data_IF_131770608317
#
_entry.id   IF_131770608317
#
_cell.length_a   1.000
_cell.length_b   1.000
_cell.length_c   1.000
_cell.angle_alpha   90.00
_cell.angle_beta   90.00
_cell.angle_gamma   90.00
#
_symmetry.space_group_name_H-M   'P 1'
#
loop_
_entity.id
_entity.type
_entity.pdbx_description
1 polymer ?
#
# COMPACT_ATOMS: atom_id res chain seq x y z
N UNK A 1 15.64 -5.48 -7.54
CA UNK A 1 15.02 -5.69 -6.21
C UNK A 1 16.03 -4.45 -5.41
N UNK A 2 15.27 -3.56 -5.11
CA UNK A 2 14.98 -1.97 -4.78
C UNK A 2 15.12 -2.89 -3.00
N UNK A 3 16.09 -3.01 -2.32
CA UNK A 3 15.79 -3.64 -0.99
C UNK A 3 15.45 -1.80 -0.07
N UNK A 4 14.47 -1.45 -0.23
CA UNK A 4 13.96 0.19 0.69
C UNK A 4 14.40 -0.40 1.84
N UNK A 5 15.62 -0.12 2.20
CA UNK A 5 15.36 -0.80 4.20
C UNK A 5 14.51 0.45 4.74
N UNK A 6 14.05 -0.43 6.52
CA UNK A 6 13.21 0.32 7.25
C UNK A 6 13.49 1.94 7.38
N UNK A 7 15.05 2.06 7.13
CA UNK A 7 15.56 3.60 7.84
C UNK A 7 15.24 4.26 6.48
N UNK A 8 15.22 4.27 5.28
CA UNK A 8 14.54 4.96 3.79
C UNK A 8 13.47 5.39 4.14
N UNK A 9 12.39 3.99 4.46
CA UNK A 9 11.02 4.71 4.46
C UNK A 9 10.47 5.68 5.90
N UNK A 10 11.56 5.18 7.12
CA UNK A 10 11.70 6.16 8.33
C UNK A 10 11.57 7.72 7.71
N UNK A 11 12.42 8.28 6.98
CA UNK A 11 13.13 9.36 6.25
C UNK A 11 11.94 10.00 5.25
N UNK A 12 11.08 9.07 5.04
CA UNK A 12 10.38 9.78 4.10
C UNK A 12 9.42 10.28 3.63
N UNK A 13 9.09 10.98 2.52
CA UNK A 13 8.53 12.53 2.33
C UNK A 13 6.91 11.68 2.48
N UNK A 14 6.36 12.57 3.11
CA UNK A 14 4.82 11.94 3.13
C UNK A 14 4.16 13.16 1.84
N UNK A 15 3.38 11.58 1.06
CA UNK A 15 2.48 12.77 0.19
C UNK A 15 1.35 12.75 0.42
N UNK A 16 0.14 13.25 -0.53
CA UNK A 16 -1.37 12.65 -0.58
C UNK A 16 -1.39 11.82 -1.49
N UNK A 17 -3.13 11.97 -1.13
CA UNK A 17 -3.33 10.08 -2.12
C UNK A 17 -3.76 11.00 -3.29
N UNK A 18 -3.30 12.14 -3.89
CA UNK A 18 -2.91 11.92 -5.54
C UNK A 18 -2.03 11.99 -5.72
N UNK A 19 -1.00 12.65 -5.49
CA UNK A 19 0.21 12.47 -5.62
C UNK A 19 1.16 10.64 -5.74
N UNK A 20 0.60 10.20 -4.27
CA UNK A 20 0.31 9.02 -4.55
C UNK A 20 -0.39 8.20 -5.39
N UNK A 21 -1.51 8.25 -6.21
CA UNK A 21 -1.96 7.90 -6.72
C UNK A 21 -1.61 7.84 -8.29
N UNK A 22 -0.73 8.80 -8.55
CA UNK A 22 -0.41 9.18 -9.63
C UNK A 22 1.29 8.37 -9.88
N UNK A 23 1.92 8.74 -8.71
CA UNK A 23 3.11 8.02 -8.32
C UNK A 23 3.20 6.57 -8.68
N UNK A 24 2.18 5.31 -8.03
CA UNK A 24 2.19 4.37 -8.28
C UNK A 24 1.26 3.86 -9.22
N UNK A 25 0.47 4.48 -9.57
CA UNK A 25 -0.55 4.30 -10.70
C UNK A 25 -1.61 3.39 -10.37
N UNK A 26 -1.84 3.66 -8.81
CA UNK A 26 -3.24 3.23 -8.04
C UNK A 26 -4.69 3.89 -8.56
N UNK A 27 -5.54 3.61 -8.57
CA UNK A 27 -6.88 4.07 -8.26
C UNK A 27 -7.00 5.00 -7.17
N UNK A 28 -7.33 6.32 -7.15
CA UNK A 28 -7.59 6.92 -6.09
C UNK A 28 -8.60 6.84 -5.22
N UNK A 29 -9.57 6.28 -5.08
CA UNK A 29 -10.60 5.90 -4.39
C UNK A 29 -10.06 4.93 -3.20
N UNK A 30 -9.14 3.99 -3.56
CA UNK A 30 -8.68 3.14 -2.64
C UNK A 30 -8.22 3.66 -1.75
N UNK A 31 -7.59 4.77 -1.78
CA UNK A 31 -6.15 5.90 -0.91
C UNK A 31 -7.65 6.70 -0.25
N UNK A 32 -8.26 6.68 -0.93
CA UNK A 32 -9.51 8.34 -0.16
C UNK A 32 -10.50 8.00 0.78
N UNK A 33 -11.33 6.36 -0.25
CA UNK A 33 -11.89 5.87 0.59
C UNK A 33 -11.95 5.60 1.74
N UNK A 34 -12.61 5.92 2.76
CA UNK A 34 -12.33 4.90 4.35
C UNK A 34 -13.03 3.77 4.25
N UNK A 35 -13.40 2.79 3.96
CA UNK A 35 -14.18 1.53 4.00
C UNK A 35 -13.02 0.76 2.82
N UNK A 36 -12.89 0.76 1.49
CA UNK A 36 -11.98 0.18 0.80
C UNK A 36 -10.38 0.60 1.46
N UNK A 37 -9.86 1.62 1.95
CA UNK A 37 -8.80 1.91 2.84
C UNK A 37 -8.50 0.84 4.15
N UNK A 38 -9.55 0.54 4.78
CA UNK A 38 -9.72 -0.34 5.64
C UNK A 38 -9.90 -1.83 5.35
N UNK A 39 -10.84 -2.11 4.58
CA UNK A 39 -10.96 -3.62 4.26
C UNK A 39 -9.36 -3.99 3.48
N UNK A 40 -8.58 -2.78 2.42
CA UNK A 40 -7.29 -3.79 2.21
C UNK A 40 -6.15 -3.51 3.08
N UNK A 41 -6.12 -2.69 4.24
CA UNK A 41 -5.45 -2.27 5.04
C UNK A 41 -4.32 -1.20 4.65
N UNK A 42 -4.78 -0.15 3.81
CA UNK A 42 -3.99 0.55 2.98
C UNK A 42 -2.94 0.83 4.07
N UNK A 43 -1.62 1.21 4.25
CA UNK A 43 -1.05 1.90 5.48
C UNK A 43 -1.10 3.46 4.95
N UNK A 44 -1.31 4.05 5.77
CA UNK A 44 -1.76 5.49 6.25
C UNK A 44 -1.35 5.99 7.40
N UNK A 45 -1.31 7.60 7.00
CA UNK A 45 -0.98 8.18 7.87
C UNK A 45 -1.76 9.59 8.24
N UNK A 46 -2.06 9.85 9.71
CA UNK A 46 -3.28 10.76 9.60
C UNK A 46 -1.93 12.15 10.19
N UNK A 47 -1.76 13.35 9.47
CA UNK A 47 -0.99 14.42 10.22
C UNK A 47 -2.39 15.45 10.24
N UNK A 48 -3.02 15.42 11.36
CA UNK A 48 -3.87 16.30 12.02
C UNK A 48 -5.43 16.21 10.95
N UNK A 49 -6.14 16.74 10.07
CA UNK A 49 -7.00 16.43 9.46
C UNK A 49 -6.65 15.49 7.76
N UNK A 50 -5.34 15.63 7.42
CA UNK A 50 -4.91 14.98 6.29
C UNK A 50 -4.55 13.56 6.45
N UNK A 51 -4.29 13.05 5.22
CA UNK A 51 -4.64 11.62 5.04
C UNK A 51 -3.05 11.89 4.09
N UNK A 52 -1.93 10.89 4.76
CA UNK A 52 -0.54 11.16 4.20
C UNK A 52 -0.06 9.49 3.92
N UNK A 53 0.68 9.72 2.78
CA UNK A 53 0.98 8.39 2.72
C UNK A 53 2.71 8.49 2.65
N UNK A 54 3.34 7.28 2.60
CA UNK A 54 5.11 6.76 2.21
C UNK A 54 4.98 6.08 1.14
N UNK A 55 5.40 6.42 0.06
CA UNK A 55 5.62 5.62 -1.20
C UNK A 55 5.95 4.26 -0.96
N UNK A 56 6.64 4.53 -0.23
CA UNK A 56 8.19 2.78 0.02
C UNK A 56 6.94 1.70 0.67
N UNK A 57 6.04 2.32 1.80
CA UNK A 57 5.09 1.34 2.15
C UNK A 57 4.15 1.07 1.35
N UNK A 58 3.80 1.58 0.41
CA UNK A 58 2.47 1.73 -0.55
C UNK A 58 3.05 0.72 -1.33
N UNK A 59 4.27 0.63 -1.72
CA UNK A 59 4.85 -0.40 -2.70
C UNK A 59 5.21 -1.46 -2.52
N UNK A 60 5.42 -1.74 -1.00
CA UNK A 60 5.74 -2.88 -0.24
C UNK A 60 3.98 -4.05 0.43
N UNK A 61 3.33 -2.56 0.30
CA UNK A 61 2.24 -3.37 0.50
C UNK A 61 1.65 -3.82 -0.71
N UNK A 62 1.46 -3.14 -2.27
CA UNK A 62 1.17 -4.06 -3.22
C UNK A 62 2.10 -5.02 -3.63
N UNK A 63 2.90 -5.12 -3.56
CA UNK A 63 3.95 -6.66 -3.74
C UNK A 63 3.55 -7.71 -2.73
N UNK A 64 2.86 -7.26 -1.42
CA UNK A 64 2.03 -8.47 -0.56
C UNK A 64 1.05 -8.40 -0.90
N UNK A 65 0.08 -7.53 -1.52
CA UNK A 65 -1.33 -7.98 -1.95
C UNK A 65 -1.20 -9.14 -3.51
N UNK A 66 -0.26 -8.86 -4.00
CA UNK A 66 0.00 -9.74 -4.89
C UNK A 66 0.13 -11.06 -4.93
N UNK A 67 1.32 -11.09 -3.93
CA UNK A 67 1.91 -12.37 -3.39
C UNK A 67 0.40 -13.21 -2.41
N UNK A 68 -0.34 -12.53 -1.78
CA UNK A 68 -1.17 -12.70 -1.26
C UNK A 68 -2.48 -13.20 -2.27
N UNK A 69 -2.80 -12.67 -3.49
CA UNK A 69 -4.01 -13.30 -4.38
C UNK A 69 -2.97 -14.14 -5.23
N UNK A 70 -1.76 -14.56 -5.09
CA UNK A 70 -1.61 -15.92 -6.11
C UNK A 70 -1.60 -16.91 -5.35
N UNK A 71 -1.55 -17.06 -4.04
CA UNK A 71 -1.49 -18.12 -2.57
C UNK A 71 -2.82 -18.79 -2.91
N UNK A 72 -3.74 -17.54 -2.95
CA UNK A 72 -5.34 -18.43 -2.97
C UNK A 72 -5.68 -19.12 -4.06
N UNK A 73 -4.79 -19.87 -4.96
CA UNK A 73 -5.13 -20.56 -5.84
C UNK A 73 -4.06 -22.11 -6.23
N UNK A 74 -3.61 -22.25 -5.15
CA UNK A 74 -2.55 -23.82 -4.22
C UNK A 74 -3.42 -24.07 -2.99
N UNK A 75 -5.11 -24.71 -3.06
CA UNK A 75 -5.54 -25.76 -2.89
C UNK A 75 -5.90 -27.16 -3.72
N UNK A 76 -4.53 -27.56 -4.08
CA UNK A 76 -4.80 -29.22 -4.89
C UNK A 76 -4.34 -30.48 -3.99
N UNK A 77 -5.22 -30.91 -3.15
CA UNK A 77 -5.25 -32.39 -2.76
C UNK A 77 -3.86 -32.99 -2.31
N UNK A 78 -4.19 -33.94 -1.07
CA UNK A 78 -3.69 -34.69 -0.92
C UNK A 78 -4.41 -35.29 0.43
N UNK A 79 -4.59 -35.89 0.90
CA UNK A 79 -4.91 -37.33 -0.23
C UNK A 79 -5.68 -38.42 0.54
#
# INVERSE_FOLDING_TARGET
MTNCTVNDVLRERLVDAREAAHCLNLQMYLLTHPKERDRLQVPHYRVGKLLRFKLGELMVWMESQQAAATTSSQEVVDA
#
